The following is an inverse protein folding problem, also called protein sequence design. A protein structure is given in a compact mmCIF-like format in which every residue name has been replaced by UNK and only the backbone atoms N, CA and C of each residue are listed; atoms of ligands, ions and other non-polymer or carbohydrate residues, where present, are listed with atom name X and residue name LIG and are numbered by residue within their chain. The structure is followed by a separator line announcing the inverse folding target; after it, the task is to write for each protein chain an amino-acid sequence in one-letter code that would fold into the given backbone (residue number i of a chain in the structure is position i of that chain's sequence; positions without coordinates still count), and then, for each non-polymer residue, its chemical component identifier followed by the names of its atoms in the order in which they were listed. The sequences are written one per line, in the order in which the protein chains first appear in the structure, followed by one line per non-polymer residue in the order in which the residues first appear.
data_IF_581191823788
#
_entry.id   IF_581191823788
#
_cell.length_a   1.000
_cell.length_b   1.000
_cell.length_c   1.000
_cell.angle_alpha   90.00
_cell.angle_beta   90.00
_cell.angle_gamma   90.00
#
_symmetry.space_group_name_H-M   'P 1'
#
loop_
_entity.id
_entity.type
_entity.pdbx_description
1 polymer ?
#
# COMPACT_ATOMS: atom_id res chain seq x y z
N UNK A 1 11.38 -25.11 -21.32
CA UNK A 1 11.74 -24.96 -19.54
C UNK A 1 12.96 -25.42 -19.28
N UNK A 2 14.01 -24.42 -20.01
CA UNK A 2 15.64 -24.28 -19.64
C UNK A 2 15.70 -23.17 -18.02
N UNK A 3 16.62 -23.96 -17.80
CA UNK A 3 16.90 -23.19 -16.41
C UNK A 3 17.05 -21.32 -16.43
N UNK A 4 17.75 -20.60 -17.12
CA UNK A 4 17.40 -19.22 -17.65
C UNK A 4 15.96 -18.57 -17.82
N UNK A 5 15.17 -19.77 -18.50
CA UNK A 5 13.38 -19.17 -18.95
C UNK A 5 12.32 -19.21 -16.87
N UNK A 6 13.25 -20.49 -16.19
CA UNK A 6 12.57 -20.36 -15.04
C UNK A 6 13.14 -19.36 -14.43
N UNK A 7 14.34 -18.80 -14.22
CA UNK A 7 15.07 -17.30 -13.49
C UNK A 7 14.31 -15.98 -14.32
N UNK A 8 13.95 -16.01 -15.37
CA UNK A 8 12.80 -15.18 -15.75
C UNK A 8 11.65 -15.31 -15.76
N UNK A 9 11.02 -15.70 -15.54
CA UNK A 9 9.78 -16.37 -15.26
C UNK A 9 9.69 -15.52 -13.33
N UNK A 10 10.35 -15.79 -12.49
CA UNK A 10 11.03 -15.46 -11.42
C UNK A 10 11.32 -13.95 -11.23
N UNK A 11 12.02 -13.29 -12.31
CA UNK A 11 12.22 -11.68 -11.88
C UNK A 11 10.76 -11.11 -12.54
N UNK A 12 10.72 -11.84 -13.63
CA UNK A 12 8.68 -11.13 -13.92
C UNK A 12 8.04 -10.80 -12.87
N UNK A 13 7.30 -12.27 -12.39
CA UNK A 13 6.68 -12.57 -10.75
C UNK A 13 6.70 -11.24 -9.99
N UNK A 14 8.61 -11.22 -9.69
CA UNK A 14 8.52 -10.29 -8.22
C UNK A 14 8.40 -8.95 -9.07
N UNK A 15 8.68 -8.60 -10.47
CA UNK A 15 8.82 -7.12 -11.25
C UNK A 15 6.82 -7.02 -11.18
N UNK A 16 6.18 -7.81 -11.25
CA UNK A 16 4.97 -7.57 -10.98
C UNK A 16 4.38 -7.39 -9.64
N UNK A 17 4.61 -8.15 -8.73
CA UNK A 17 4.61 -7.76 -7.52
C UNK A 17 5.12 -6.31 -7.35
N UNK A 18 6.18 -5.95 -7.58
CA UNK A 18 6.43 -4.62 -7.06
C UNK A 18 5.64 -3.70 -7.88
N UNK A 19 5.47 -3.33 -8.79
CA UNK A 19 4.55 -2.77 -9.56
C UNK A 19 3.09 -2.66 -8.89
N UNK A 20 2.74 -3.69 -8.86
CA UNK A 20 1.46 -4.08 -8.28
C UNK A 20 0.97 -3.52 -6.92
N UNK A 21 1.96 -3.94 -5.57
CA UNK A 21 2.20 -3.15 -4.65
C UNK A 21 2.39 -1.88 -4.59
N UNK A 22 3.42 -0.97 -5.37
CA UNK A 22 3.82 0.09 -5.62
C UNK A 22 2.48 1.55 -5.11
N UNK A 23 1.69 1.03 -5.80
CA UNK A 23 0.92 2.28 -5.92
C UNK A 23 -0.21 1.93 -4.23
N UNK A 24 -0.30 0.90 -3.45
CA UNK A 24 -1.02 0.77 -2.27
C UNK A 24 -0.23 1.16 -1.19
N UNK A 25 1.40 0.97 -1.29
CA UNK A 25 2.16 1.35 -0.02
C UNK A 25 2.22 2.46 -0.38
N UNK A 26 2.41 3.30 -1.04
CA UNK A 26 2.58 4.94 -1.43
C UNK A 26 1.76 5.48 -0.84
N UNK A 27 0.60 4.78 -1.07
CA UNK A 27 -1.13 5.47 -0.74
C UNK A 27 -1.45 5.73 0.70
N UNK A 28 -0.89 4.03 1.79
CA UNK A 28 -0.85 4.01 3.05
C UNK A 28 0.26 4.48 3.84
N UNK A 29 1.60 4.67 2.84
CA UNK A 29 2.51 5.67 3.48
C UNK A 29 2.10 6.98 3.30
N UNK A 30 1.70 7.73 2.57
CA UNK A 30 0.82 9.33 2.63
C UNK A 30 -0.18 9.44 3.80
N UNK A 31 -1.14 8.21 3.72
CA UNK A 31 -2.11 8.17 4.76
C UNK A 31 -1.43 8.41 5.84
N UNK A 32 -0.53 7.60 6.59
CA UNK A 32 -0.56 7.16 7.82
C UNK A 32 0.76 8.47 8.37
N UNK A 33 1.60 9.01 7.74
CA UNK A 33 2.35 10.41 7.32
C UNK A 33 1.14 10.56 7.93
N UNK A 34 0.57 11.23 7.38
CA UNK A 34 -0.35 12.75 7.34
C UNK A 34 -1.31 12.57 8.79
N UNK A 35 -1.66 11.37 9.33
CA UNK A 35 -2.35 11.34 10.70
C UNK A 35 -1.71 11.35 11.42
N UNK A 36 0.00 10.39 11.57
CA UNK A 36 1.10 10.76 11.99
C UNK A 36 1.22 11.99 12.19
N UNK A 37 1.53 13.36 11.89
CA UNK A 37 1.75 14.28 11.56
C UNK A 37 0.45 15.37 12.60
N UNK A 38 -0.30 14.64 11.94
CA UNK A 38 -1.70 15.58 12.93
C UNK A 38 -1.80 15.12 14.37
N UNK A 39 -1.54 13.81 14.89
CA UNK A 39 -1.42 13.41 16.09
C UNK A 39 -0.31 13.96 16.78
N UNK A 40 1.12 14.04 16.32
CA UNK A 40 1.80 14.83 16.75
C UNK A 40 1.70 16.62 17.28
N UNK A 41 1.14 16.70 16.54
CA UNK A 41 0.85 18.40 16.14
C UNK A 41 -0.23 18.52 17.35
N UNK A 42 -0.98 18.20 17.40
CA UNK A 42 -2.31 18.12 18.59
C UNK A 42 -1.93 17.84 20.03
N UNK A 43 -1.20 17.01 19.73
CA UNK A 43 -0.91 15.94 21.08
C UNK A 43 -1.76 14.82 21.64
N UNK A 44 -2.72 14.30 20.31
CA UNK A 44 -3.51 13.45 20.46
C UNK A 44 -3.11 11.87 19.43
N UNK A 45 -3.00 11.40 21.19
CA UNK A 45 -2.63 9.59 21.59
C UNK A 45 -3.88 8.65 21.51
N UNK A 46 -4.55 9.03 21.00
CA UNK A 46 -6.08 7.78 21.04
C UNK A 46 -6.03 7.17 19.74
N UNK A 47 -5.90 5.57 20.30
CA UNK A 47 -5.29 4.98 19.62
C UNK A 47 -6.44 4.26 18.63
N UNK A 48 -7.55 4.43 18.25
CA UNK A 48 -9.10 4.92 17.58
C UNK A 48 -8.73 5.65 16.68
N UNK A 49 -8.41 7.08 16.49
CA UNK A 49 -7.54 8.00 15.60
C UNK A 49 -6.82 7.40 14.82
N UNK A 50 -6.15 6.69 14.92
CA UNK A 50 -4.96 6.08 14.30
C UNK A 50 -5.69 4.71 13.25
N UNK A 51 -6.72 4.15 13.71
CA UNK A 51 -7.06 2.92 13.20
C UNK A 51 -8.33 3.27 12.35
N UNK A 52 -9.21 3.94 12.71
CA UNK A 52 -10.26 4.20 11.82
C UNK A 52 -10.24 5.15 10.56
N UNK A 53 -9.36 6.11 10.39
CA UNK A 53 -9.27 6.61 9.14
C UNK A 53 -8.19 5.71 7.90
N UNK A 54 -7.60 5.15 8.73
CA UNK A 54 -6.77 3.90 8.17
C UNK A 54 -7.19 2.78 6.96
N UNK A 55 -8.34 2.33 8.21
CA UNK A 55 -8.98 1.39 7.66
C UNK A 55 -9.87 1.93 6.13
N UNK A 56 -10.83 2.55 6.62
CA UNK A 56 -11.51 3.30 5.57
C UNK A 56 -10.62 4.03 3.97
N UNK A 57 -9.74 4.26 3.86
CA UNK A 57 -8.71 4.42 3.46
C UNK A 57 -7.90 3.57 2.24
N UNK A 58 -7.52 2.63 3.26
CA UNK A 58 -7.17 1.07 2.82
C UNK A 58 -8.30 0.42 1.74
N UNK A 59 -9.49 0.45 2.54
CA UNK A 59 -10.79 -0.25 1.64
C UNK A 59 -10.93 0.96 0.09
N UNK A 60 -10.76 1.89 0.69
CA UNK A 60 -11.01 3.22 -1.05
C UNK A 60 -9.77 2.80 -2.05
N UNK A 61 -8.67 2.65 -1.66
CA UNK A 61 -7.42 2.28 -1.88
C UNK A 61 -7.81 1.44 -3.12
N UNK A 62 -8.13 0.61 -2.15
CA UNK A 62 -8.44 -0.60 -2.73
C UNK A 62 -9.88 -1.14 -3.82
N UNK A 63 -10.72 -0.54 -3.91
CA UNK A 63 -11.92 0.33 -4.63
C UNK A 63 -11.02 0.69 -5.96
N UNK A 64 -10.65 1.73 -5.73
CA UNK A 64 -10.09 2.83 -6.72
C UNK A 64 -8.96 2.21 -7.38
N UNK A 65 -7.94 1.21 -7.09
CA UNK A 65 -6.60 0.92 -7.71
C UNK A 65 -7.63 -0.52 -8.70
N UNK A 66 -8.56 -1.06 -8.11
CA UNK A 66 -9.02 -2.32 -8.39
C UNK A 66 -8.76 -2.71 -9.92
N UNK A 67 -9.37 -1.51 -10.77
CA UNK A 67 -9.19 -1.73 -12.21
C UNK A 67 -7.50 -1.53 -12.92
N UNK A 68 -6.61 -1.24 -11.56
CA UNK A 68 -4.89 -1.29 -11.94
C UNK A 68 -4.52 -2.65 -11.53
N UNK A 69 -5.47 -3.81 -11.09
CA UNK A 69 -4.98 -5.33 -10.52
C UNK A 69 -5.60 -6.00 -11.68
N UNK A 70 -6.39 -5.79 -12.42
CA UNK A 70 -7.34 -6.61 -13.72
C UNK A 70 -7.07 -6.54 -14.57
#
# INVERSE_FOLDING_TARGET
MGFDENIEMVRLAFYQVLISSGPFLGSALAIGLLIGIVQAATSIQEMTLSFVPKVVLVIFAMGFMANFFI
#
